data_IF_836285944501
#
_entry.id   IF_836285944501
#
_cell.length_a   1.000
_cell.length_b   1.000
_cell.length_c   1.000
_cell.angle_alpha   90.00
_cell.angle_beta   90.00
_cell.angle_gamma   90.00
#
_symmetry.space_group_name_H-M   'P 1'
#
loop_
_entity.id
_entity.type
_entity.pdbx_description
1 polymer ?
#
# COMPACT_ATOMS: atom_id res chain seq x y z
N UNK A 1 20.53 21.06 15.25
CA UNK A 1 20.19 21.55 13.79
C UNK A 1 19.91 20.10 13.64
N UNK A 2 18.69 19.93 12.66
CA UNK A 2 17.51 18.69 12.24
C UNK A 2 19.13 18.69 11.05
N UNK A 3 19.17 17.01 10.68
CA UNK A 3 20.04 16.79 9.53
C UNK A 3 19.54 15.51 8.88
N UNK A 4 18.76 14.92 9.16
CA UNK A 4 17.50 13.68 8.75
C UNK A 4 16.31 14.04 8.53
N UNK A 5 15.67 13.83 7.78
CA UNK A 5 13.87 13.57 7.88
C UNK A 5 13.75 12.78 6.91
N UNK A 6 12.63 12.04 7.80
CA UNK A 6 11.73 10.62 7.53
C UNK A 6 10.97 10.74 7.57
N UNK A 7 10.46 10.79 6.24
CA UNK A 7 8.80 10.65 5.42
C UNK A 7 7.70 9.39 5.90
N UNK A 8 6.76 9.08 6.42
CA UNK A 8 5.59 7.89 6.04
C UNK A 8 4.93 8.12 4.79
N UNK A 9 4.59 7.08 4.24
CA UNK A 9 4.55 7.15 2.82
C UNK A 9 2.91 6.92 2.46
N UNK A 10 1.77 6.58 3.14
CA UNK A 10 0.33 6.33 3.04
C UNK A 10 -0.37 8.03 3.19
N UNK A 11 -0.31 8.54 2.50
CA UNK A 11 -1.28 10.08 2.39
C UNK A 11 -0.41 10.81 2.67
N UNK A 12 1.02 10.46 2.50
CA UNK A 12 2.38 11.82 2.78
C UNK A 12 2.47 11.74 1.38
N UNK A 13 3.92 10.53 1.08
CA UNK A 13 3.92 10.65 -0.30
C UNK A 13 3.30 10.27 -1.32
N UNK A 14 2.34 9.35 -1.14
CA UNK A 14 1.44 8.62 -1.95
C UNK A 14 -0.27 8.44 -1.49
N UNK A 15 -0.45 9.17 -2.25
CA UNK A 15 -2.82 8.73 -2.06
C UNK A 15 -2.45 7.28 -2.03
N UNK A 16 -3.40 6.84 -1.07
CA UNK A 16 -3.73 5.18 -1.61
C UNK A 16 -5.55 5.13 -0.87
N UNK A 17 -6.22 4.28 -1.81
CA UNK A 17 -7.56 3.79 -1.68
C UNK A 17 -7.97 2.50 -1.64
N UNK A 18 -8.61 1.58 -1.48
CA UNK A 18 -9.04 0.19 -1.77
C UNK A 18 -9.42 -0.11 -2.72
N UNK A 19 -10.92 1.64 -3.38
CA UNK A 19 -11.55 0.83 -4.10
C UNK A 19 -10.93 1.06 -5.54
N UNK A 20 -10.18 1.62 -6.14
CA UNK A 20 -9.54 1.33 -7.56
C UNK A 20 -9.35 0.07 -8.07
N UNK A 21 -9.21 -0.56 -7.37
CA UNK A 21 -8.50 -2.33 -8.03
C UNK A 21 -10.28 -2.72 -8.17
N UNK A 22 -11.14 -2.82 -7.27
CA UNK A 22 -12.74 -3.20 -7.06
C UNK A 22 -13.12 -2.82 -8.25
N UNK A 23 -13.17 -1.25 -8.73
CA UNK A 23 -13.79 -1.12 -9.83
C UNK A 23 -12.94 -0.99 -10.91
N UNK A 24 -11.75 -1.69 -10.91
CA UNK A 24 -10.95 -2.04 -12.35
C UNK A 24 -11.42 -3.39 -12.36
N UNK A 25 -12.30 -4.31 -12.10
CA UNK A 25 -12.39 -5.87 -12.00
C UNK A 25 -13.85 -6.04 -12.00
N UNK A 26 -14.86 -4.78 -11.42
CA UNK A 26 -16.08 -4.80 -11.65
C UNK A 26 -16.92 -3.60 -11.86
N UNK A 27 -17.70 -3.26 -13.04
CA UNK A 27 -18.87 -2.32 -12.65
C UNK A 27 -19.72 -2.16 -11.82
N UNK A 28 -19.91 -2.94 -11.06
CA UNK A 28 -21.23 -3.29 -9.92
C UNK A 28 -20.70 -2.68 -8.69
N UNK A 29 -21.09 -1.33 -8.72
CA UNK A 29 -20.68 -0.39 -7.19
C UNK A 29 -20.81 -1.04 -6.10
N UNK A 30 -22.12 -1.67 -6.18
CA UNK A 30 -22.05 -2.22 -4.60
C UNK A 30 -21.74 -3.60 -4.47
N UNK A 31 -21.25 -3.91 -5.63
CA UNK A 31 -20.20 -5.02 -5.42
C UNK A 31 -18.18 -4.81 -5.36
N UNK A 32 -18.20 -3.71 -5.69
CA UNK A 32 -16.89 -3.04 -5.67
C UNK A 32 -16.85 -2.77 -4.35
N UNK A 33 -17.83 -2.23 -3.44
CA UNK A 33 -17.81 -1.60 -2.09
C UNK A 33 -17.93 -3.05 -1.16
N UNK A 34 -18.17 -4.03 -1.49
CA UNK A 34 -18.69 -5.51 -0.33
C UNK A 34 -17.12 -5.88 -0.51
N UNK A 35 -16.61 -6.41 -1.69
CA UNK A 35 -15.32 -6.52 -1.63
C UNK A 35 -14.39 -5.74 -1.22
N UNK A 36 -14.32 -4.56 -1.46
CA UNK A 36 -13.30 -3.70 -0.67
C UNK A 36 -13.00 -3.28 0.99
N UNK A 37 -14.47 -3.37 1.22
CA UNK A 37 -14.68 -4.07 2.72
C UNK A 37 -14.35 -5.05 3.39
N UNK A 38 -14.40 -6.40 2.71
CA UNK A 38 -13.75 -7.66 2.84
C UNK A 38 -12.18 -7.82 2.98
N UNK A 39 -11.84 -6.91 1.88
CA UNK A 39 -10.48 -7.38 1.70
C UNK A 39 -9.47 -5.82 2.31
N UNK A 40 -9.68 -4.50 1.51
CA UNK A 40 -8.60 -3.31 2.25
C UNK A 40 -9.27 -2.61 3.78
N UNK A 41 -10.46 -3.07 4.10
CA UNK A 41 -11.29 -2.51 5.32
C UNK A 41 -11.02 -3.75 6.24
N UNK A 42 -10.07 -4.71 6.01
CA UNK A 42 -10.32 -6.15 6.96
C UNK A 42 -9.24 -5.67 7.96
N UNK A 43 -9.48 -6.67 9.32
CA UNK A 43 -8.14 -6.88 10.50
C UNK A 43 -6.96 -7.09 9.50
N UNK A 44 -7.60 -8.13 8.70
CA UNK A 44 -5.87 -9.20 8.40
C UNK A 44 -5.30 -8.30 7.48
N UNK A 45 -5.86 -7.06 6.79
CA UNK A 45 -4.83 -5.74 6.04
C UNK A 45 -4.06 -5.43 7.24
N UNK A 46 -4.52 -4.84 8.41
CA UNK A 46 -3.74 -4.19 9.24
C UNK A 46 -2.43 -5.54 9.87
N UNK A 47 -3.07 -6.56 10.02
CA UNK A 47 -2.08 -7.83 10.30
C UNK A 47 -0.74 -8.01 9.28
N UNK A 48 -1.39 -7.78 7.99
CA UNK A 48 -0.46 -7.51 6.44
C UNK A 48 0.30 -6.41 6.96
N UNK A 49 0.36 -5.41 7.40
CA UNK A 49 1.04 -4.05 7.36
C UNK A 49 1.52 -4.39 8.30
N UNK A 50 1.68 -4.87 9.62
CA UNK A 50 2.38 -5.47 10.58
C UNK A 50 3.32 -6.48 10.40
N UNK A 51 3.26 -7.11 9.01
CA UNK A 51 3.78 -8.44 9.36
C UNK A 51 3.92 -9.81 9.96
N UNK A 52 2.64 -9.97 10.87
CA UNK A 52 2.54 -10.84 11.64
C UNK A 52 1.71 -11.45 11.20
N UNK A 53 0.99 -11.63 9.72
CA UNK A 53 0.50 -12.74 9.18
C UNK A 53 0.93 -12.79 7.87
N UNK A 54 0.89 -13.79 6.94
CA UNK A 54 1.21 -14.22 5.35
C UNK A 54 0.17 -13.63 4.81
N UNK A 55 0.52 -13.60 3.23
CA UNK A 55 -0.67 -12.89 2.65
C UNK A 55 -1.41 -13.74 2.27
N UNK A 56 -1.06 -15.69 2.25
CA UNK A 56 -2.21 -16.48 1.72
C UNK A 56 -3.48 -16.76 3.37
N UNK A 57 -2.41 -16.46 4.48
CA UNK A 57 -3.65 -16.78 5.68
C UNK A 57 -4.65 -15.55 5.98
N UNK A 58 -3.81 -14.39 5.21
CA UNK A 58 -5.05 -13.06 5.06
C UNK A 58 -5.90 -13.46 4.38
N UNK A 59 -5.50 -13.38 3.28
CA UNK A 59 -6.98 -13.51 2.09
C UNK A 59 -7.67 -14.66 2.47
N UNK A 60 -7.52 -15.76 2.69
CA UNK A 60 -8.68 -16.89 3.16
C UNK A 60 -9.15 -16.52 4.24
N UNK A 61 -9.25 -15.65 5.32
CA UNK A 61 -9.64 -15.30 6.20
C UNK A 61 -10.99 -14.11 5.84
N UNK A 62 -10.18 -12.91 4.88
CA UNK A 62 -10.94 -11.68 4.27
C UNK A 62 -12.13 -13.05 2.80
N UNK A 63 -11.55 -13.45 2.30
CA UNK A 63 -13.18 -14.31 1.30
C UNK A 63 -13.79 -15.10 2.57
N UNK A 64 -13.45 -15.77 3.44
CA UNK A 64 -14.08 -16.69 4.41
C UNK A 64 -15.62 -15.60 4.74
N UNK A 65 -15.46 -14.58 4.61
CA UNK A 65 -16.74 -13.32 4.91
C UNK A 65 -17.59 -13.13 3.63
N UNK A 66 -17.34 -13.56 2.91
CA UNK A 66 -17.96 -13.70 1.35
C UNK A 66 -19.36 -14.56 1.19
N UNK A 67 -20.21 -14.58 0.17
CA UNK A 67 -21.02 -16.16 0.83
C UNK A 67 -21.10 -16.47 -0.72
N UNK A 68 -20.18 -15.97 -1.58
CA UNK A 68 -20.89 -16.53 -3.00
C UNK A 68 -19.38 -16.57 -3.73
N UNK A 69 -19.08 -17.72 -4.53
CA UNK A 69 -17.80 -18.15 -5.41
C UNK A 69 -16.85 -17.45 -6.08
N UNK A 70 -18.25 -16.42 -7.07
CA UNK A 70 -17.86 -15.24 -7.77
C UNK A 70 -17.54 -13.86 -6.88
N UNK A 71 -17.69 -13.67 -5.76
CA UNK A 71 -17.55 -12.65 -4.69
C UNK A 71 -15.79 -12.89 -4.23
N UNK A 72 -15.49 -14.22 -3.74
CA UNK A 72 -14.80 -14.76 -3.25
C UNK A 72 -13.39 -14.66 -4.37
N UNK A 73 -13.78 -15.21 -5.42
CA UNK A 73 -12.62 -14.63 -6.84
C UNK A 73 -12.38 -13.75 -7.34
N UNK A 74 -13.39 -12.60 -7.16
CA UNK A 74 -13.61 -11.38 -7.55
C UNK A 74 -12.24 -10.62 -6.20
N UNK A 75 -12.47 -11.37 -4.83
CA UNK A 75 -11.76 -10.88 -3.58
C UNK A 75 -10.25 -11.09 -3.75
N UNK A 76 -9.68 -12.27 -3.99
CA UNK A 76 -8.46 -12.68 -4.49
C UNK A 76 -7.85 -12.06 -5.73
N UNK A 77 -8.60 -11.78 -6.61
CA UNK A 77 -8.28 -10.76 -7.84
C UNK A 77 -7.93 -9.76 -7.79
N UNK A 78 -8.79 -8.89 -6.51
CA UNK A 78 -8.36 -7.87 -6.27
C UNK A 78 -7.11 -7.54 -5.28
N UNK A 79 -7.26 -8.77 -4.54
CA UNK A 79 -5.84 -8.54 -3.40
C UNK A 79 -4.68 -8.94 -4.22
N UNK A 80 -4.33 -9.68 -5.50
CA UNK A 80 -3.22 -9.94 -5.95
C UNK A 80 -3.24 -8.88 -6.68
N UNK A 81 -4.01 -8.41 -7.12
CA UNK A 81 -3.81 -6.29 -8.15
C UNK A 81 -3.75 -5.36 -7.37
N UNK A 82 -3.98 -5.75 -6.39
CA UNK A 82 -4.07 -3.84 -5.76
C UNK A 82 -2.67 -3.26 -5.70
N UNK A 83 -1.91 -3.55 -5.90
CA UNK A 83 -0.53 -2.28 -5.77
C UNK A 83 -0.42 -1.57 -7.09
N UNK A 84 -1.02 -2.52 -8.08
CA UNK A 84 -1.33 -2.00 -9.28
C UNK A 84 -2.07 -0.72 -9.68
N UNK A 85 -3.24 -0.49 -8.95
CA UNK A 85 -4.41 0.34 -8.92
C UNK A 85 -4.54 0.89 -8.05
N UNK A 86 -4.08 0.66 -6.82
CA UNK A 86 -4.43 1.81 -5.12
C UNK A 86 -3.53 2.83 -4.52
N UNK A 87 -2.74 2.94 -5.21
CA UNK A 87 -1.42 4.15 -5.07
C UNK A 87 -1.01 4.86 -6.01
N UNK A 88 -1.36 5.77 -5.60
CA UNK A 88 -0.77 7.25 -6.98
C UNK A 88 0.18 7.94 -5.91
N UNK A 89 1.47 8.41 -6.89
CA UNK A 89 2.37 9.50 -6.10
C UNK A 89 1.94 10.52 -5.99
N UNK A 90 2.47 11.36 -5.37
CA UNK A 90 2.15 12.75 -4.93
C UNK A 90 3.66 13.79 -5.59
N UNK A 91 3.24 14.01 -6.56
CA UNK A 91 4.41 14.88 -7.60
C UNK A 91 4.74 16.14 -6.87
N UNK A 92 4.53 16.72 -5.92
CA UNK A 92 4.66 17.92 -5.18
C UNK A 92 5.22 17.41 -4.22
N UNK A 93 5.01 15.92 -3.81
CA UNK A 93 6.21 15.52 -1.88
C UNK A 93 7.23 15.16 -3.34
N UNK A 94 7.93 14.81 -4.23
CA UNK A 94 8.86 14.09 -5.26
C UNK A 94 9.90 15.60 -5.28
N UNK A 95 8.81 16.67 -5.88
CA UNK A 95 9.62 18.36 -6.05
C UNK A 95 10.56 18.78 -4.12
N UNK A 96 9.56 18.56 -3.23
CA UNK A 96 9.89 18.40 -1.99
C UNK A 96 11.56 18.20 -1.42
N UNK A 97 11.79 16.73 -1.76
CA UNK A 97 12.11 15.74 -1.14
C UNK A 97 13.67 16.15 -2.28
N UNK A 98 13.18 16.06 -3.59
CA UNK A 98 14.33 16.70 -4.28
C UNK A 98 15.45 17.73 -3.72
N UNK A 99 14.60 18.91 -3.51
CA UNK A 99 14.90 19.88 -2.95
C UNK A 99 15.44 20.22 -1.36
N UNK A 100 15.05 19.24 -0.60
CA UNK A 100 15.42 18.84 0.83
C UNK A 100 16.70 18.32 0.59
N UNK A 101 17.19 17.09 -0.30
CA UNK A 101 18.04 16.60 -0.62
C UNK A 101 18.85 17.48 -1.20
N UNK A 102 18.91 18.52 -2.06
CA UNK A 102 19.83 19.24 -2.42
C UNK A 102 20.54 20.15 -1.26
N UNK A 103 19.39 20.17 -0.53
CA UNK A 103 20.05 21.27 0.75
C UNK A 103 20.68 20.48 1.86
N UNK A 104 20.72 19.00 1.16
CA UNK A 104 21.90 17.96 2.44
C UNK A 104 21.70 17.34 3.49
N UNK A 105 19.83 17.45 3.31
CA UNK A 105 19.50 16.46 4.40
C UNK A 105 19.87 14.91 4.02
N UNK A 106 19.57 14.17 5.30
CA UNK A 106 19.21 12.87 4.75
C UNK A 106 17.77 12.59 4.55
N UNK A 107 17.70 11.39 3.62
CA UNK A 107 16.12 11.47 3.81
C UNK A 107 16.35 10.24 3.67
N UNK A 108 15.33 9.65 4.54
CA UNK A 108 14.60 8.52 4.86
C UNK A 108 12.90 8.17 4.79
N UNK A 109 12.46 6.24 4.58
CA UNK A 109 11.41 6.45 4.56
C UNK A 109 11.39 5.22 5.50
N UNK A 110 9.65 5.66 6.58
CA UNK A 110 9.26 4.94 7.81
C UNK A 110 8.47 4.52 7.45
N UNK A 111 7.70 3.24 7.16
CA UNK A 111 6.63 2.63 7.25
C UNK A 111 5.88 1.70 7.65
N UNK A 112 4.32 1.70 8.14
CA UNK A 112 3.59 0.20 8.22
C UNK A 112 3.09 -0.23 6.98
N UNK A 113 3.90 -0.87 6.70
CA UNK A 113 3.21 -1.41 5.23
C UNK A 113 3.48 -3.02 4.91
N UNK A 114 3.00 -4.05 4.15
CA UNK A 114 3.14 -5.30 3.77
C UNK A 114 4.22 -5.41 3.01
N UNK A 115 5.10 -6.55 3.40
CA UNK A 115 5.94 -7.68 2.30
C UNK A 115 5.98 -7.35 0.86
N UNK A 116 4.48 -6.54 -0.03
CA UNK A 116 4.29 -6.68 -1.35
C UNK A 116 4.98 -5.47 -1.91
N UNK A 117 4.79 -4.63 -0.92
CA UNK A 117 5.79 -3.37 -1.03
C UNK A 117 7.07 -3.23 -1.38
N UNK A 118 7.65 -4.53 -1.33
CA UNK A 118 9.17 -4.37 -1.24
C UNK A 118 9.31 -4.82 -3.01
N UNK A 119 8.48 -5.05 -3.52
CA UNK A 119 7.83 -5.78 -4.59
C UNK A 119 7.77 -4.77 -5.54
N UNK A 120 7.15 -3.11 -5.08
CA UNK A 120 6.72 -2.25 -6.07
C UNK A 120 6.98 -0.37 -5.60
N UNK A 121 7.54 -0.37 -4.02
CA UNK A 121 7.60 0.54 -4.39
C UNK A 121 8.47 1.53 -5.15
N UNK A 122 9.25 1.25 -5.69
CA UNK A 122 9.88 1.68 -6.91
C UNK A 122 9.48 2.30 -7.58
N UNK A 123 8.05 1.85 -7.62
CA UNK A 123 7.46 2.18 -8.91
C UNK A 123 6.46 3.43 -8.42
N UNK A 124 6.31 3.54 -7.16
CA UNK A 124 4.73 4.33 -6.50
C UNK A 124 5.58 5.13 -5.70
N UNK A 125 7.02 5.50 -5.81
CA UNK A 125 7.39 6.54 -4.40
C UNK A 125 7.93 7.24 -5.08
N UNK A 126 7.43 8.56 -5.12
CA UNK A 126 8.20 10.08 -6.14
C UNK A 126 9.39 10.04 -5.37
N UNK A 127 10.66 10.60 -6.32
CA UNK A 127 11.84 10.75 -5.96
C UNK A 127 12.37 10.02 -5.14
N UNK A 128 12.31 8.07 -5.63
CA UNK A 128 13.20 7.43 -4.85
C UNK A 128 14.50 7.26 -4.65
N UNK A 129 15.22 7.79 -6.28
CA UNK A 129 16.78 7.82 -6.42
C UNK A 129 17.13 8.93 -5.08
N UNK A 130 16.45 9.81 -4.71
CA UNK A 130 16.53 11.00 -3.25
C UNK A 130 16.84 9.98 -2.03
N UNK A 131 16.29 9.25 -1.67
CA UNK A 131 15.92 7.93 -0.24
C UNK A 131 17.76 7.73 -0.21
N UNK A 132 17.99 7.86 1.25
CA UNK A 132 19.38 7.20 1.84
C UNK A 132 19.26 5.52 2.04
N UNK A 133 17.34 5.76 2.64
CA UNK A 133 17.13 4.40 3.65
C UNK A 133 15.27 4.07 3.33
N UNK A 134 15.47 2.66 3.63
CA UNK A 134 14.14 2.90 3.28
C UNK A 134 13.50 1.94 4.04
N UNK A 135 12.28 1.72 4.98
CA UNK A 135 12.06 0.49 6.00
C UNK A 135 10.48 0.64 5.70
N UNK A 136 10.15 -0.51 6.06
CA UNK A 136 8.47 -1.35 6.16
C UNK A 136 8.47 -1.91 7.36
N UNK A 137 7.94 -1.46 7.82
CA UNK A 137 7.23 -2.75 9.32
C UNK A 137 7.46 -4.17 9.15
N UNK A 138 6.56 -5.08 7.90
CA UNK A 138 6.39 -6.15 7.84
C UNK A 138 8.11 -6.77 7.87
N UNK A 139 9.08 -5.96 7.05
CA UNK A 139 10.66 -6.84 6.79
C UNK A 139 11.30 -6.93 8.62
N UNK A 140 11.06 -5.96 9.39
CA UNK A 140 11.70 -6.33 10.79
C UNK A 140 11.48 -7.05 11.49
N UNK A 141 10.15 -7.97 11.25
CA UNK A 141 9.37 -9.03 12.27
C UNK A 141 10.13 -10.73 11.91
#
# INVERSE_FOLDING_TARGET
MIRNIVFDMGKVLVDYSGMPVCRHFTDNEALAKRICTAVFDSPEWVLLDMGVIKEKDGIEKMISRLDTEEEKELAVKCFDHWHEYNMTARPEMGDLIRDLKAKGYGIYLCSNASVRLLTCYKKVLPAIDCFDWILFSAEEL
#
